data_IF_968664344560
#
_entry.id   IF_968664344560
#
_cell.length_a   1.000
_cell.length_b   1.000
_cell.length_c   1.000
_cell.angle_alpha   90.00
_cell.angle_beta   90.00
_cell.angle_gamma   90.00
#
_symmetry.space_group_name_H-M   'P 1'
#
loop_
_entity.id
_entity.type
_entity.pdbx_description
1 polymer ?
#
# COMPACT_ATOMS: atom_id res chain seq x y z
N UNK A 1 9.92 -21.12 29.73
CA UNK A 1 9.84 -20.69 28.44
C UNK A 1 8.46 -21.00 28.10
N UNK A 2 7.65 -21.56 27.91
CA UNK A 2 6.50 -21.71 27.03
C UNK A 2 5.36 -20.33 27.59
N UNK A 3 5.73 -19.94 28.36
CA UNK A 3 4.31 -18.62 29.01
C UNK A 3 5.15 -17.67 28.75
N UNK A 4 6.44 -17.41 28.52
CA UNK A 4 7.12 -16.00 27.73
C UNK A 4 7.05 -15.99 26.57
N UNK A 5 6.79 -17.34 25.97
CA UNK A 5 6.51 -16.89 24.49
C UNK A 5 5.64 -17.00 23.73
N UNK A 6 4.41 -17.12 25.04
CA UNK A 6 2.73 -16.58 25.02
C UNK A 6 2.28 -15.44 25.33
N UNK A 7 3.39 -14.52 25.87
CA UNK A 7 3.25 -13.28 26.04
C UNK A 7 3.75 -12.39 24.79
N UNK A 8 2.85 -11.09 24.72
CA UNK A 8 2.51 -9.92 23.76
C UNK A 8 4.42 -9.33 23.67
N UNK A 9 5.04 -10.37 24.41
CA UNK A 9 6.70 -9.49 24.08
C UNK A 9 7.26 -10.62 23.19
N UNK A 10 6.78 -12.03 23.30
CA UNK A 10 7.57 -13.44 22.50
C UNK A 10 7.12 -13.26 21.32
N UNK A 11 5.50 -12.38 21.40
CA UNK A 11 4.81 -12.25 20.14
C UNK A 11 5.88 -11.29 18.93
N UNK A 12 6.09 -10.07 19.90
CA UNK A 12 7.17 -8.96 19.05
C UNK A 12 8.68 -9.77 18.72
N UNK A 13 8.78 -10.49 19.34
CA UNK A 13 10.02 -10.61 19.11
C UNK A 13 10.17 -11.72 17.69
N UNK A 14 9.42 -12.53 17.65
CA UNK A 14 8.95 -13.83 16.57
C UNK A 14 9.00 -13.18 15.39
N UNK A 15 8.05 -11.76 15.35
CA UNK A 15 8.13 -11.14 14.37
C UNK A 15 9.00 -10.72 13.67
N UNK A 16 10.04 -9.90 14.61
CA UNK A 16 11.16 -8.78 14.30
C UNK A 16 12.08 -10.51 13.79
N UNK A 17 12.63 -11.48 14.41
CA UNK A 17 13.20 -12.59 13.83
C UNK A 17 12.58 -12.97 12.43
N UNK A 18 11.52 -13.18 12.01
CA UNK A 18 10.74 -13.71 10.59
C UNK A 18 11.37 -12.45 9.01
N UNK A 19 11.22 -11.11 10.05
CA UNK A 19 11.55 -10.13 9.13
C UNK A 19 12.99 -9.98 8.81
N UNK A 20 13.85 -10.49 10.00
CA UNK A 20 14.44 -10.08 9.67
C UNK A 20 15.68 -11.60 9.38
N UNK A 21 14.98 -12.82 9.38
CA UNK A 21 15.53 -14.20 8.52
C UNK A 21 15.40 -13.60 7.36
N UNK A 22 14.45 -12.81 6.70
CA UNK A 22 14.13 -12.83 5.35
C UNK A 22 15.29 -11.90 4.73
N UNK A 23 15.51 -10.91 5.58
CA UNK A 23 16.57 -9.84 5.20
C UNK A 23 17.63 -10.51 4.95
N UNK A 24 18.08 -11.14 5.53
CA UNK A 24 19.58 -11.93 5.84
C UNK A 24 19.36 -13.01 5.09
N UNK A 25 18.46 -14.01 4.44
CA UNK A 25 18.18 -14.69 3.04
C UNK A 25 18.33 -13.67 1.84
N UNK A 26 17.77 -13.02 1.60
CA UNK A 26 17.64 -11.65 0.47
C UNK A 26 19.69 -10.84 0.67
N UNK A 27 19.97 -10.74 1.62
CA UNK A 27 21.35 -10.45 1.87
C UNK A 27 22.53 -11.22 1.58
N UNK A 28 22.08 -12.64 1.67
CA UNK A 28 22.82 -13.62 1.65
C UNK A 28 23.58 -14.15 -0.06
N UNK A 29 21.85 -13.78 -0.45
CA UNK A 29 21.43 -14.44 -1.73
C UNK A 29 22.41 -13.23 -2.87
N UNK A 30 21.95 -11.69 -2.74
CA UNK A 30 23.01 -10.65 -3.44
C UNK A 30 24.63 -11.09 -3.16
N UNK A 31 25.09 -10.94 -1.83
CA UNK A 31 26.53 -11.12 -2.22
C UNK A 31 27.10 -12.15 -2.52
N UNK A 32 26.46 -13.50 -2.48
CA UNK A 32 26.37 -15.00 -3.33
C UNK A 32 26.32 -14.47 -4.92
N UNK A 33 25.47 -13.62 -5.22
CA UNK A 33 25.75 -13.17 -6.89
C UNK A 33 26.58 -12.77 -7.40
N UNK A 34 27.50 -13.63 -8.26
CA UNK A 34 28.75 -13.55 -8.76
C UNK A 34 28.53 -12.00 -9.88
N UNK A 35 28.80 -10.55 -9.08
CA UNK A 35 28.22 -9.63 -10.14
C UNK A 35 30.10 -9.75 -10.82
N UNK A 36 29.61 -10.25 -12.28
CA UNK A 36 30.36 -10.17 -13.07
C UNK A 36 30.61 -8.96 -13.36
N UNK A 37 31.97 -7.94 -13.76
CA UNK A 37 32.66 -6.48 -13.79
C UNK A 37 31.92 -5.95 -14.81
N UNK A 38 31.73 -7.16 -15.64
CA UNK A 38 31.22 -6.59 -17.35
C UNK A 38 29.58 -6.18 -17.34
N UNK A 39 28.50 -6.45 -16.24
CA UNK A 39 27.17 -6.67 -16.22
C UNK A 39 26.95 -4.52 -15.83
N UNK A 40 26.36 -4.26 -17.02
CA UNK A 40 25.91 -2.77 -16.68
C UNK A 40 25.24 -2.25 -15.12
N UNK A 41 25.38 -1.36 -14.58
CA UNK A 41 24.77 -1.05 -13.99
C UNK A 41 23.41 -0.95 -13.56
N UNK A 42 22.57 -0.94 -15.67
CA UNK A 42 21.11 -0.87 -15.08
C UNK A 42 20.24 -2.26 -14.69
N UNK A 43 21.88 -3.05 -15.55
CA UNK A 43 21.07 -4.66 -15.86
C UNK A 43 21.04 -5.22 -14.05
N UNK A 44 22.67 -4.94 -13.69
CA UNK A 44 22.47 -5.32 -11.84
C UNK A 44 21.40 -4.87 -10.98
N UNK A 45 21.26 -3.50 -11.18
CA UNK A 45 19.70 -3.22 -10.19
C UNK A 45 18.49 -3.48 -10.48
N UNK A 46 18.17 -3.45 -11.82
CA UNK A 46 17.05 -4.72 -12.26
C UNK A 46 16.83 -6.04 -11.51
N UNK A 47 17.94 -6.59 -11.49
CA UNK A 47 18.22 -7.93 -10.98
C UNK A 47 17.87 -7.56 -8.93
N UNK A 48 18.63 -6.93 -8.66
CA UNK A 48 17.84 -6.70 -7.31
C UNK A 48 16.72 -6.26 -7.11
N UNK A 49 15.68 -5.77 -8.06
CA UNK A 49 15.02 -5.01 -7.67
C UNK A 49 13.58 -6.58 -8.32
N UNK A 50 14.14 -7.30 -9.42
CA UNK A 50 13.73 -8.68 -9.41
C UNK A 50 13.61 -9.09 -8.19
N UNK A 51 14.58 -9.42 -7.15
CA UNK A 51 14.64 -10.45 -6.18
C UNK A 51 13.60 -9.72 -5.07
N UNK A 52 13.81 -8.36 -5.00
CA UNK A 52 12.80 -7.86 -4.20
C UNK A 52 11.30 -7.92 -4.19
N UNK A 53 11.46 -8.06 -5.53
CA UNK A 53 9.67 -8.08 -5.71
C UNK A 53 9.30 -9.92 -6.00
N UNK A 54 9.90 -10.47 -5.75
CA UNK A 54 9.53 -11.83 -5.12
C UNK A 54 10.06 -11.80 -3.80
N UNK A 55 10.51 -11.36 -3.17
CA UNK A 55 10.69 -11.39 -1.21
C UNK A 55 9.57 -10.77 -0.90
N UNK A 56 9.21 -9.63 -1.56
CA UNK A 56 8.55 -9.19 -0.81
C UNK A 56 6.72 -9.66 -0.47
N UNK A 57 6.08 -10.39 -1.43
CA UNK A 57 5.14 -11.19 -1.29
C UNK A 57 5.41 -12.30 -0.06
N UNK A 58 6.31 -13.17 -0.16
CA UNK A 58 6.57 -14.03 0.50
C UNK A 58 7.02 -13.33 2.18
N UNK A 59 7.35 -12.48 2.24
CA UNK A 59 7.93 -11.92 3.71
C UNK A 59 5.94 -11.23 3.93
N UNK A 60 5.55 -11.42 3.35
CA UNK A 60 3.94 -10.04 3.69
C UNK A 60 3.27 -11.24 3.81
N UNK A 61 3.50 -12.61 3.22
CA UNK A 61 2.62 -13.91 3.42
C UNK A 61 2.73 -14.58 5.23
N UNK A 62 4.61 -15.04 5.44
CA UNK A 62 4.97 -15.04 6.50
C UNK A 62 4.71 -14.21 7.50
N UNK A 63 4.26 -12.72 7.32
CA UNK A 63 3.68 -12.06 8.44
C UNK A 63 2.15 -12.10 8.97
N UNK A 64 1.46 -12.28 8.14
CA UNK A 64 0.58 -12.52 7.67
C UNK A 64 0.15 -14.04 8.63
N UNK A 65 0.95 -14.73 7.98
CA UNK A 65 0.55 -16.45 8.78
C UNK A 65 1.00 -16.15 9.94
N UNK A 66 2.28 -15.63 10.61
CA UNK A 66 2.50 -15.60 12.27
C UNK A 66 1.22 -14.59 12.72
N UNK A 67 0.39 -13.64 12.17
CA UNK A 67 -0.34 -13.18 12.79
C UNK A 67 -1.43 -13.85 12.95
N UNK A 68 -1.76 -14.91 12.05
CA UNK A 68 -2.73 -16.09 12.16
C UNK A 68 -2.85 -17.10 13.03
N UNK A 69 -0.90 -17.36 13.19
CA UNK A 69 -0.91 -18.41 14.27
C UNK A 69 -0.79 -17.66 15.51
N UNK A 70 -0.84 -16.54 16.47
CA UNK A 70 -1.05 -15.48 17.52
C UNK A 70 -2.43 -15.11 17.80
N UNK A 71 -3.43 -15.36 16.77
CA UNK A 71 -5.16 -15.28 17.62
C UNK A 71 -4.83 -14.17 17.11
N UNK A 72 -4.66 -13.49 15.74
CA UNK A 72 -5.20 -12.21 15.40
C UNK A 72 -6.30 -11.94 14.58
N UNK A 73 -7.13 -13.00 13.95
CA UNK A 73 -8.25 -13.55 13.71
C UNK A 73 -9.16 -12.13 14.01
N UNK A 74 -9.27 -11.68 14.81
CA UNK A 74 -10.37 -10.57 15.31
C UNK A 74 -9.86 -9.39 15.43
N UNK A 75 -8.70 -8.80 14.88
CA UNK A 75 -7.89 -7.83 15.14
C UNK A 75 -7.37 -6.72 14.10
N UNK A 76 -8.80 -6.54 13.11
CA UNK A 76 -8.14 -6.10 11.64
C UNK A 76 -7.16 -4.65 12.18
N UNK A 77 -7.22 -3.69 13.10
CA UNK A 77 -6.01 -2.78 13.58
C UNK A 77 -4.89 -3.50 13.70
N UNK A 78 -4.42 -4.81 14.19
CA UNK A 78 -3.00 -5.33 13.66
C UNK A 78 -2.56 -5.07 12.00
N UNK A 79 -3.60 -5.78 11.11
CA UNK A 79 -3.53 -5.95 9.72
C UNK A 79 -2.64 -4.11 9.46
N UNK A 80 -4.07 -3.03 9.25
CA UNK A 80 -3.63 -1.47 9.20
C UNK A 80 -2.07 -1.79 9.99
N UNK A 81 -1.85 -1.75 11.27
CA UNK A 81 -0.45 -1.26 11.66
C UNK A 81 0.57 -2.20 10.95
N UNK A 82 0.46 -3.36 10.70
CA UNK A 82 1.61 -3.96 9.73
C UNK A 82 2.10 -3.64 8.31
N UNK A 83 0.70 -3.81 7.91
CA UNK A 83 0.76 -2.87 6.04
C UNK A 83 0.94 -1.65 6.06
N UNK A 84 0.94 -0.79 7.18
CA UNK A 84 1.54 0.91 7.05
C UNK A 84 2.09 1.10 7.73
N UNK A 85 1.96 1.09 8.90
CA UNK A 85 2.86 1.56 10.13
C UNK A 85 4.45 0.81 10.11
N UNK A 86 4.66 -0.39 9.82
CA UNK A 86 5.53 -1.38 9.97
C UNK A 86 6.91 -0.75 8.81
N UNK A 87 6.38 -0.97 7.33
CA UNK A 87 7.40 -0.01 6.65
C UNK A 87 7.72 1.85 6.71
N UNK A 88 6.74 2.42 7.12
CA UNK A 88 6.98 3.73 7.79
C UNK A 88 8.20 4.00 8.71
N UNK A 89 7.64 2.69 9.99
CA UNK A 89 9.26 3.18 10.65
C UNK A 89 10.17 2.90 10.28
N UNK A 90 10.44 2.07 9.14
CA UNK A 90 11.40 1.22 8.36
C UNK A 90 12.16 2.60 7.46
N UNK A 91 11.54 3.27 6.90
CA UNK A 91 11.37 4.75 6.02
C UNK A 91 12.28 5.76 7.56
N UNK A 92 11.09 5.74 8.28
CA UNK A 92 11.71 7.05 8.82
C UNK A 92 13.37 6.65 10.08
N UNK A 93 13.57 5.47 10.34
CA UNK A 93 14.84 4.70 10.73
C UNK A 93 16.11 5.02 9.46
N UNK A 94 15.31 4.47 8.53
CA UNK A 94 16.42 4.45 7.41
C UNK A 94 16.73 6.17 7.00
N UNK A 95 16.13 7.20 7.03
CA UNK A 95 15.83 8.44 6.90
C UNK A 95 16.57 9.32 8.47
N UNK A 96 16.38 8.68 9.51
CA UNK A 96 17.23 9.48 10.80
C UNK A 96 18.67 8.82 10.95
N UNK A 97 19.00 7.67 10.52
CA UNK A 97 20.10 7.10 9.85
C UNK A 97 21.16 7.84 9.17
N UNK A 98 20.66 8.23 7.73
CA UNK A 98 21.07 9.16 7.00
C UNK A 98 21.31 10.37 7.44
N UNK A 99 20.39 10.86 8.05
CA UNK A 99 20.56 12.43 9.01
C UNK A 99 21.55 12.52 9.82
N UNK A 100 22.44 11.24 10.73
CA UNK A 100 22.85 10.94 11.60
C UNK A 100 24.10 10.79 11.19
N UNK A 101 24.37 10.71 9.59
CA UNK A 101 25.69 10.38 9.15
C UNK A 101 26.44 11.22 8.36
N UNK A 102 25.46 12.48 8.77
CA UNK A 102 25.48 13.71 7.74
C UNK A 102 26.02 13.36 6.33
N UNK A 103 25.06 12.47 5.25
CA UNK A 103 25.07 11.77 4.49
C UNK A 103 25.15 12.77 3.24
N UNK A 104 25.94 12.64 2.53
CA UNK A 104 25.96 13.88 0.91
C UNK A 104 25.06 13.22 0.07
N UNK A 105 24.28 12.05 0.07
CA UNK A 105 22.91 11.80 -0.52
C UNK A 105 21.36 12.45 0.38
N UNK A 106 21.85 13.19 1.49
CA UNK A 106 21.10 14.20 2.09
C UNK A 106 20.60 15.72 1.36
N UNK A 107 22.01 16.29 0.99
CA UNK A 107 22.48 17.72 0.82
C UNK A 107 21.81 17.62 -0.72
N UNK A 108 21.48 16.61 -1.46
CA UNK A 108 21.61 16.95 -2.95
C UNK A 108 20.15 16.81 -3.00
N UNK A 109 19.07 16.63 -2.37
CA UNK A 109 17.61 15.87 -2.36
C UNK A 109 17.28 14.37 -3.19
N UNK A 110 18.36 13.95 -3.07
CA UNK A 110 18.52 12.47 -3.26
C UNK A 110 17.76 11.74 -3.00
N UNK A 111 18.03 12.12 -1.52
CA UNK A 111 17.34 10.43 -0.79
C UNK A 111 15.62 10.91 -0.31
N UNK A 112 15.03 12.24 -0.96
CA UNK A 112 13.56 12.39 -1.34
C UNK A 112 13.01 11.57 -2.78
N UNK A 113 14.57 12.18 -3.82
CA UNK A 113 14.12 11.13 -5.07
C UNK A 113 14.19 9.79 -4.53
N UNK A 114 15.18 8.99 -4.15
CA UNK A 114 15.00 7.38 -3.98
C UNK A 114 14.03 7.16 -3.10
N UNK A 115 13.59 8.12 -2.29
CA UNK A 115 12.10 7.54 -1.27
C UNK A 115 11.15 7.47 -2.42
N UNK A 116 10.70 8.65 -3.51
CA UNK A 116 9.99 8.60 -4.26
C UNK A 116 9.79 7.76 -5.24
N UNK A 117 10.95 7.47 -6.16
CA UNK A 117 11.18 6.66 -7.36
C UNK A 117 11.08 5.21 -6.69
N UNK A 118 11.50 4.98 -5.55
CA UNK A 118 12.17 3.25 -5.17
C UNK A 118 11.04 2.73 -3.74
N UNK A 119 11.38 3.59 -2.86
CA UNK A 119 10.40 2.70 -1.26
C UNK A 119 9.10 2.79 -1.75
N UNK A 120 8.53 4.65 -1.68
CA UNK A 120 6.99 4.37 -2.23
C UNK A 120 6.18 3.44 -3.10
N UNK A 121 6.75 3.34 -4.09
CA UNK A 121 6.35 1.46 -4.87
C UNK A 121 6.01 0.55 -4.37
N UNK A 122 7.69 0.26 -3.51
CA UNK A 122 7.40 -1.06 -2.99
C UNK A 122 6.91 -0.80 -1.92
N UNK A 123 6.60 0.01 -0.57
CA UNK A 123 5.70 0.15 -0.05
C UNK A 123 4.32 0.03 -0.03
N UNK A 124 3.67 0.59 -1.68
CA UNK A 124 2.84 0.33 -2.10
C UNK A 124 2.44 -1.45 -2.58
N UNK A 125 3.18 -1.97 -2.99
CA UNK A 125 3.51 -3.46 -3.31
C UNK A 125 3.25 -4.35 -1.93
N UNK A 126 3.91 -3.66 -0.96
CA UNK A 126 4.12 -4.22 0.40
C UNK A 126 2.78 -4.29 0.74
N UNK A 127 1.99 -3.27 1.18
CA UNK A 127 0.41 -2.87 1.67
C UNK A 127 -0.63 -3.94 0.96
N UNK A 128 -0.13 -3.62 -0.48
CA UNK A 128 -0.91 -4.81 -1.17
C UNK A 128 -1.16 -5.82 -0.85
N UNK A 129 -0.17 -6.51 -0.44
CA UNK A 129 0.07 -8.06 -0.19
C UNK A 129 -0.47 -8.44 1.02
N UNK A 130 0.11 -7.57 1.78
CA UNK A 130 -0.28 -7.70 3.74
C UNK A 130 -1.68 -8.06 3.60
N UNK A 131 -2.53 -6.98 2.66
CA UNK A 131 -4.14 -7.19 2.97
C UNK A 131 -4.58 -8.13 2.12
N UNK A 132 -4.04 -8.36 0.72
CA UNK A 132 -4.25 -9.27 0.18
C UNK A 132 -4.60 -10.49 1.22
N UNK A 133 -3.21 -10.95 1.54
CA UNK A 133 -2.89 -12.07 2.46
C UNK A 133 -3.72 -12.26 3.13
N UNK A 134 -3.89 -11.01 3.97
CA UNK A 134 -4.47 -10.77 5.46
C UNK A 134 -6.24 -11.60 5.15
N UNK A 135 -7.20 -11.16 3.84
CA UNK A 135 -8.40 -11.39 3.62
C UNK A 135 -8.22 -12.81 3.43
N UNK A 136 -7.32 -13.12 2.23
CA UNK A 136 -7.56 -14.90 2.08
C UNK A 136 -6.88 -16.09 3.26
N UNK A 137 -6.06 -15.66 4.31
CA UNK A 137 -5.38 -16.58 5.14
C UNK A 137 -6.20 -15.59 6.70
N UNK A 138 -6.08 -14.55 7.15
CA UNK A 138 -6.39 -13.81 8.13
C UNK A 138 -7.92 -14.02 8.93
N UNK A 139 -8.60 -13.51 7.35
CA UNK A 139 -10.27 -13.43 7.88
C UNK A 139 -11.03 -14.20 6.06
N UNK A 140 -10.76 -15.80 6.04
CA UNK A 140 -11.34 -16.29 4.71
C UNK A 140 -12.71 -16.12 4.54
N UNK A 141 -13.34 -15.51 5.68
CA UNK A 141 -14.81 -15.22 5.69
C UNK A 141 -15.90 -14.54 5.94
N UNK A 142 -15.41 -13.49 5.79
CA UNK A 142 -15.55 -12.09 6.00
C UNK A 142 -16.35 -11.46 5.27
N UNK A 143 -17.93 -12.31 5.57
CA UNK A 143 -18.79 -11.67 4.23
C UNK A 143 -19.18 -12.62 3.16
N UNK A 144 -20.30 -13.04 3.25
CA UNK A 144 -20.42 -13.47 1.20
C UNK A 144 -20.32 -12.75 0.32
N UNK A 145 -19.10 -12.63 -0.35
CA UNK A 145 -18.93 -12.01 -1.55
C UNK A 145 -20.15 -11.94 -3.07
N UNK A 146 -21.42 -11.63 -2.86
CA UNK A 146 -22.47 -11.56 -3.35
C UNK A 146 -22.03 -11.22 -5.23
N UNK A 147 -21.93 -11.86 -6.21
CA UNK A 147 -21.79 -11.81 -7.34
C UNK A 147 -22.43 -10.59 -7.84
N UNK A 148 -21.82 -9.81 -8.80
CA UNK A 148 -22.05 -8.27 -9.36
C UNK A 148 -22.95 -8.45 -10.39
N UNK A 149 -23.94 -7.94 -10.86
CA UNK A 149 -24.51 -7.48 -11.90
C UNK A 149 -23.79 -6.74 -12.89
N UNK A 150 -24.63 -7.06 -14.27
CA UNK A 150 -23.62 -5.99 -15.29
C UNK A 150 -23.91 -4.60 -15.03
N UNK A 151 -25.31 -4.41 -14.59
CA UNK A 151 -25.41 -2.99 -14.26
C UNK A 151 -24.98 -2.28 -12.99
N UNK A 152 -24.75 -3.08 -12.48
CA UNK A 152 -23.77 -2.72 -11.08
C UNK A 152 -22.35 -2.61 -11.04
N UNK A 153 -21.63 -3.37 -11.94
CA UNK A 153 -20.50 -3.20 -12.78
C UNK A 153 -20.06 -1.75 -13.29
N UNK A 154 -21.08 -1.16 -14.01
CA UNK A 154 -21.22 -0.42 -15.22
C UNK A 154 -21.31 0.89 -13.60
N UNK A 155 -22.31 0.68 -12.73
CA UNK A 155 -22.05 2.08 -11.59
C UNK A 155 -20.63 2.08 -11.42
N UNK A 156 -19.86 0.86 -10.93
CA UNK A 156 -18.75 1.39 -10.86
C UNK A 156 -17.47 1.52 -11.29
N UNK A 157 -17.57 1.52 -12.46
CA UNK A 157 -17.02 2.00 -13.67
C UNK A 157 -17.29 3.42 -13.33
N UNK A 158 -18.66 3.75 -13.87
CA UNK A 158 -18.88 5.51 -13.69
C UNK A 158 -18.76 6.13 -12.30
N UNK A 159 -18.77 5.46 -11.34
CA UNK A 159 -18.10 5.88 -10.45
C UNK A 159 -16.75 6.13 -10.39
N UNK A 160 -16.01 5.52 -10.56
CA UNK A 160 -14.27 5.48 -10.68
C UNK A 160 -13.95 6.61 -11.77
N UNK A 161 -14.46 6.51 -12.76
CA UNK A 161 -14.47 7.91 -13.28
C UNK A 161 -14.32 8.67 -13.07
N UNK A 162 -15.89 9.29 -12.45
CA UNK A 162 -16.11 10.43 -11.99
C UNK A 162 -15.79 10.82 -10.96
N UNK A 163 -15.05 9.89 -9.78
CA UNK A 163 -14.31 10.21 -8.58
C UNK A 163 -12.51 10.19 -9.13
N UNK A 164 -12.18 9.86 -9.92
CA UNK A 164 -10.98 9.83 -10.55
C UNK A 164 -11.01 11.00 -11.32
N UNK A 165 -11.81 11.57 -12.38
CA UNK A 165 -11.22 12.82 -12.86
C UNK A 165 -11.72 14.03 -12.16
N UNK A 166 -12.76 14.18 -10.74
CA UNK A 166 -13.10 14.94 -10.04
C UNK A 166 -11.62 15.10 -9.17
N UNK A 167 -10.40 14.10 -9.12
CA UNK A 167 -9.48 13.82 -8.07
C UNK A 167 -8.78 14.54 -9.24
N UNK A 168 -8.24 14.00 -10.42
CA UNK A 168 -7.57 14.70 -10.95
C UNK A 168 -7.11 16.22 -11.62
N UNK A 169 -8.76 16.92 -11.36
CA UNK A 169 -9.30 17.86 -11.58
C UNK A 169 -8.56 18.94 -10.40
N UNK A 170 -9.02 18.75 -9.16
CA UNK A 170 -8.62 18.78 -8.05
C UNK A 170 -6.90 19.07 -7.71
N UNK A 171 -5.78 17.54 -7.96
CA UNK A 171 -4.74 17.67 -8.37
C UNK A 171 -4.58 19.19 -9.20
N UNK A 172 -4.87 19.44 -10.24
CA UNK A 172 -4.24 20.23 -11.65
C UNK A 172 -4.30 21.61 -10.45
N UNK A 173 -5.60 21.79 -10.19
CA UNK A 173 -5.52 23.20 -9.38
C UNK A 173 -4.19 23.63 -8.43
N UNK A 174 -3.94 22.09 -7.42
CA UNK A 174 -3.13 21.87 -6.44
C UNK A 174 -1.54 21.56 -7.27
N UNK A 175 -1.40 21.58 -8.04
CA UNK A 175 -0.21 21.43 -8.52
C UNK A 175 0.29 22.64 -9.40
N UNK A 176 -0.92 23.84 -10.09
CA UNK A 176 -0.79 25.10 -10.43
C UNK A 176 -0.28 25.55 -9.50
N UNK A 177 -1.05 25.89 -8.47
CA UNK A 177 -0.66 26.59 -7.23
C UNK A 177 0.87 26.41 -6.39
N UNK A 178 1.16 25.07 -6.35
CA UNK A 178 2.85 24.93 -5.94
C UNK A 178 3.47 25.44 -6.96
N UNK A 179 3.53 25.34 -8.53
CA UNK A 179 4.25 26.02 -9.41
C UNK A 179 4.39 27.56 -9.25
N UNK A 180 3.24 28.31 -9.09
CA UNK A 180 3.14 29.76 -8.79
C UNK A 180 3.61 30.10 -7.68
N UNK A 181 4.00 29.22 -6.52
CA UNK A 181 5.07 29.49 -5.70
C UNK A 181 6.49 29.21 -5.58
N UNK A 182 6.63 29.12 -6.75
CA UNK A 182 8.13 28.27 -6.72
C UNK A 182 8.72 27.07 -7.01
N UNK A 183 8.03 26.43 -6.37
CA UNK A 183 7.51 25.19 -5.80
C UNK A 183 7.87 23.97 -6.91
N UNK A 184 9.00 23.41 -7.59
CA UNK A 184 8.71 22.51 -8.76
C UNK A 184 9.28 21.17 -8.28
N UNK A 185 8.20 20.40 -8.25
CA UNK A 185 7.62 19.41 -7.82
C UNK A 185 8.70 18.43 -9.16
N UNK A 186 9.86 18.04 -8.91
CA UNK A 186 10.27 17.07 -9.49
C UNK A 186 10.29 15.77 -9.49
N UNK A 187 10.24 14.58 -9.87
CA UNK A 187 9.93 13.47 -9.23
C UNK A 187 10.83 12.70 -10.21
N UNK A 188 11.73 12.08 -10.17
CA UNK A 188 12.72 10.64 -10.83
C UNK A 188 11.40 9.89 -11.63
N UNK A 189 11.28 9.51 -12.43
CA UNK A 189 10.51 8.07 -12.65
C UNK A 189 10.94 6.92 -11.84
N UNK A 190 9.94 6.29 -11.38
CA UNK A 190 10.93 4.83 -11.00
C UNK A 190 11.30 3.98 -12.04
N UNK A 191 12.27 3.28 -11.81
CA UNK A 191 12.42 2.04 -12.45
C UNK A 191 11.25 1.63 -13.26
N UNK A 192 11.46 1.07 -14.53
CA UNK A 192 10.98 0.64 -16.26
C UNK A 192 9.92 -0.69 -15.39
N UNK A 193 10.42 -1.67 -14.50
CA UNK A 193 10.37 -3.31 -13.49
C UNK A 193 9.92 -2.48 -12.89
N UNK A 194 9.86 -1.68 -11.93
CA UNK A 194 8.99 -1.40 -10.72
C UNK A 194 7.78 -0.61 -10.94
N UNK A 195 8.20 0.57 -12.03
CA UNK A 195 6.76 0.81 -12.55
C UNK A 195 5.60 0.07 -12.90
N UNK A 196 6.06 -0.82 -14.19
CA UNK A 196 5.16 -1.87 -14.73
C UNK A 196 4.58 -2.96 -13.51
N UNK A 197 5.40 -3.30 -12.58
CA UNK A 197 4.57 -4.09 -11.15
C UNK A 197 3.67 -3.06 -10.84
N UNK A 198 4.15 -2.00 -10.12
CA UNK A 198 2.71 -0.70 -9.62
C UNK A 198 1.57 -0.89 -10.40
N UNK A 199 1.91 -0.51 -11.53
CA UNK A 199 1.21 -0.48 -13.01
C UNK A 199 -0.42 -1.62 -12.53
N UNK A 200 0.65 -2.92 -13.00
CA UNK A 200 0.54 -4.40 -12.79
C UNK A 200 -1.05 -4.41 -12.03
N UNK A 201 0.20 -4.34 -10.32
CA UNK A 201 -0.93 -4.56 -9.40
C UNK A 201 -1.85 -3.68 -9.04
N UNK A 202 -1.67 -2.50 -9.03
CA UNK A 202 -2.31 -0.99 -8.32
C UNK A 202 -3.61 -1.06 -9.71
N UNK A 203 -3.88 -1.64 -10.44
CA UNK A 203 -4.85 -2.00 -11.35
C UNK A 203 -5.48 -3.20 -11.34
N UNK A 204 -4.88 -4.10 -10.68
CA UNK A 204 -5.85 -5.46 -10.46
C UNK A 204 -6.02 -5.55 -9.13
N UNK A 205 -4.67 -6.47 -7.91
CA UNK A 205 -4.69 -6.74 -7.08
C UNK A 205 -5.22 -5.65 -6.12
N UNK A 206 -4.50 -4.62 -5.65
CA UNK A 206 -4.58 -3.60 -5.37
C UNK A 206 -6.38 -3.24 -4.50
N UNK A 207 -6.81 -2.88 -5.65
CA UNK A 207 -8.41 -2.14 -6.18
C UNK A 207 -9.06 -3.48 -5.36
N UNK A 208 -8.88 -4.77 -5.13
CA UNK A 208 -9.47 -5.90 -4.97
C UNK A 208 -8.99 -5.92 -2.91
N UNK A 209 -7.51 -5.81 -2.93
CA UNK A 209 -7.42 -6.04 -1.99
C UNK A 209 -7.49 -5.24 -0.75
N UNK A 210 -7.48 -3.54 -1.27
CA UNK A 210 -8.23 -2.66 -0.32
C UNK A 210 -9.68 -2.59 -0.09
N UNK A 211 -10.59 -2.71 -1.04
CA UNK A 211 -11.47 -2.60 -1.07
C UNK A 211 -12.14 -4.18 -0.14
N UNK A 212 -11.87 -5.25 -0.64
CA UNK A 212 -12.21 -6.27 0.46
C UNK A 212 -11.91 -6.05 2.03
N UNK A 213 -10.54 -5.48 2.30
CA UNK A 213 -10.03 -5.18 3.92
C UNK A 213 -10.70 -3.99 4.28
N UNK A 214 -11.19 -3.04 3.48
CA UNK A 214 -11.72 -2.38 4.34
C UNK A 214 -13.35 -2.00 4.25
N UNK A 215 -14.28 -2.94 3.41
CA UNK A 215 -15.49 -2.62 3.10
C UNK A 215 -15.72 -4.72 3.76
N UNK A 216 -14.79 -5.34 3.87
CA UNK A 216 -16.01 -6.57 4.66
C UNK A 216 -15.33 -7.04 5.91
N UNK A 217 -14.22 -6.00 6.41
CA UNK A 217 -13.70 -6.75 7.63
C UNK A 217 -13.70 -5.37 8.32
N UNK A 218 -12.99 -4.15 7.65
CA UNK A 218 -13.48 -2.87 8.99
C UNK A 218 -14.67 -2.21 9.22
N UNK A 219 -15.35 -2.36 8.09
CA UNK A 219 -16.48 -1.81 8.11
C UNK A 219 -17.96 -2.52 8.86
N UNK A 220 -17.55 -3.58 8.73
CA UNK A 220 -18.22 -4.70 9.89
C UNK A 220 -17.95 -4.87 11.26
N UNK A 221 -16.30 -4.45 11.26
CA UNK A 221 -15.92 -4.86 12.61
C UNK A 221 -16.06 -2.92 13.56
N UNK A 222 -16.29 -2.13 12.95
CA UNK A 222 -17.09 -0.97 13.62
C UNK A 222 -18.29 -0.99 13.97
N UNK A 223 -19.05 -1.14 12.64
CA UNK A 223 -20.60 -1.40 12.51
C UNK A 223 -21.10 -1.98 13.73
N UNK A 224 -20.27 -2.37 14.99
CA UNK A 224 -21.19 -3.96 16.14
C UNK A 224 -20.73 -2.12 17.12
N UNK A 225 -20.10 -1.29 16.90
CA UNK A 225 -19.98 -0.15 17.84
C UNK A 225 -20.59 1.20 17.44
N UNK A 226 -20.55 1.67 16.10
CA UNK A 226 -20.78 3.02 15.68
C UNK A 226 -21.58 2.56 14.72
N UNK A 227 -22.82 3.85 14.61
CA UNK A 227 -23.54 4.02 13.39
C UNK A 227 -23.07 3.79 12.27
N UNK A 228 -24.14 3.29 11.42
CA UNK A 228 -23.22 3.80 9.44
C UNK A 228 -22.88 4.81 9.57
N UNK A 229 -23.26 6.29 9.17
CA UNK A 229 -22.73 7.23 8.73
C UNK A 229 -21.15 7.41 9.09
N UNK A 230 -21.06 7.21 11.03
CA UNK A 230 -20.05 7.09 11.44
C UNK A 230 -18.82 6.20 10.85
N UNK A 231 -19.11 5.18 10.84
CA UNK A 231 -18.65 3.73 10.12
C UNK A 231 -17.74 4.18 8.53
N UNK A 232 -18.39 5.16 7.98
CA UNK A 232 -18.16 5.28 6.65
C UNK A 232 -17.02 6.36 7.18
N UNK A 233 -17.59 7.26 7.55
CA UNK A 233 -16.79 8.53 7.41
C UNK A 233 -15.08 8.19 8.69
N UNK A 234 -15.11 6.91 9.48
CA UNK A 234 -14.07 6.26 10.16
C UNK A 234 -13.24 5.90 9.27
N UNK A 235 -13.77 5.12 8.08
CA UNK A 235 -12.88 4.10 7.32
C UNK A 235 -12.91 4.90 5.85
N UNK A 236 -13.03 6.12 5.77
CA UNK A 236 -12.46 7.13 5.10
C UNK A 236 -11.48 7.89 5.58
N UNK A 237 -11.73 8.13 6.30
CA UNK A 237 -10.46 8.89 7.15
C UNK A 237 -9.30 7.75 7.38
N UNK A 238 -9.30 6.96 7.59
CA UNK A 238 -8.02 6.12 8.00
C UNK A 238 -7.96 5.57 6.55
N UNK A 239 -8.63 5.31 5.33
CA UNK A 239 -8.07 5.57 3.96
C UNK A 239 -7.50 6.19 3.81
N UNK A 240 -7.89 7.58 3.59
CA UNK A 240 -6.73 8.81 3.30
C UNK A 240 -6.03 8.83 4.31
N UNK A 241 -5.59 8.52 5.33
CA UNK A 241 -4.60 8.81 6.39
C UNK A 241 -3.69 7.89 6.22
N UNK A 242 -3.91 6.42 5.83
CA UNK A 242 -2.61 5.89 5.42
C UNK A 242 -1.50 5.71 4.30
N UNK A 243 -2.35 6.45 3.61
CA UNK A 243 -1.65 6.83 2.33
C UNK A 243 -0.76 7.90 2.50
N UNK A 244 -0.29 8.68 3.86
CA UNK A 244 0.61 9.33 4.38
C UNK A 244 0.96 10.48 3.02
N UNK A 245 -0.05 10.96 2.52
CA UNK A 245 0.24 11.69 1.46
C UNK A 245 -0.88 13.37 1.76
N UNK A 246 -0.26 14.17 1.79
CA UNK A 246 -0.72 15.51 2.43
C UNK A 246 -1.87 15.92 1.26
N UNK A 247 -1.08 15.98 -0.19
CA UNK A 247 -1.79 16.78 -1.40
C UNK A 247 -2.95 15.67 -1.66
N UNK A 248 -3.08 14.29 -1.56
CA UNK A 248 -4.01 13.20 -1.91
C UNK A 248 -5.01 12.88 -0.56
N UNK A 249 -4.78 13.73 0.56
CA UNK A 249 -5.59 12.89 1.74
C UNK A 249 -6.75 13.75 1.57
N UNK A 250 -7.51 14.45 0.79
CA UNK A 250 -8.74 15.23 0.22
C UNK A 250 -8.99 14.35 -0.68
N UNK A 251 -8.42 13.79 -1.79
CA UNK A 251 -8.83 13.10 -2.41
C UNK A 251 -8.94 11.37 -2.56
N UNK A 252 -8.37 11.10 -1.38
CA UNK A 252 -8.37 9.81 -1.07
C UNK A 252 -9.23 9.78 0.13
N UNK A 253 -10.04 11.03 1.06
CA UNK A 253 -11.20 10.87 1.68
C UNK A 253 -12.79 10.76 0.95
N UNK A 254 -12.41 11.50 0.00
CA UNK A 254 -13.83 11.40 -1.08
C UNK A 254 -13.69 10.05 -1.76
N UNK A 255 -12.44 9.76 -2.51
CA UNK A 255 -13.03 8.25 -2.80
C UNK A 255 -13.16 7.32 -2.32
N UNK A 256 -12.73 7.20 -0.74
CA UNK A 256 -13.18 6.24 0.39
C UNK A 256 -14.50 6.20 0.66
N UNK A 257 -15.17 7.73 0.59
CA UNK A 257 -16.87 8.02 0.72
C UNK A 257 -17.32 7.31 -0.68
N UNK A 258 -16.54 7.73 -1.62
CA UNK A 258 -17.44 6.84 -2.35
C UNK A 258 -17.74 5.41 -2.92
N UNK A 259 -16.32 4.76 -2.70
CA UNK A 259 -16.15 3.28 -2.65
C UNK A 259 -17.33 2.53 -1.22
N UNK A 260 -17.42 3.44 -0.12
CA UNK A 260 -18.46 2.84 0.66
C UNK A 260 -19.76 2.64 0.31
N UNK A 261 -20.21 4.23 0.06
CA UNK A 261 -21.12 4.44 -0.62
C UNK A 261 -21.88 3.60 -1.39
N UNK A 262 -21.24 3.20 -2.72
CA UNK A 262 -21.18 2.19 -4.35
C UNK A 262 -21.52 0.81 -3.18
N UNK A 263 -20.20 0.42 -2.03
CA UNK A 263 -20.62 -0.87 -1.46
C UNK A 263 -21.85 -1.17 -1.10
N UNK A 264 -22.12 -0.15 -0.30
CA UNK A 264 -23.45 -0.18 0.20
C UNK A 264 -24.85 -0.61 -0.65
N UNK A 265 -24.13 0.28 -1.85
CA UNK A 265 -25.61 -0.57 -2.68
C UNK A 265 -25.65 -1.10 -3.82
N UNK A 266 -24.26 -2.18 -4.10
CA UNK A 266 -24.19 -2.97 -4.27
C UNK A 266 -23.38 -3.92 -4.33
N UNK A 267 -22.31 -4.37 -4.68
CA UNK A 267 -21.01 -5.57 -4.31
C UNK A 267 -20.04 -5.18 -4.28
N UNK A 268 -18.96 -6.30 -3.31
CA UNK A 268 -17.57 -5.89 -3.82
C UNK A 268 -17.02 -5.42 -4.80
N UNK A 269 -16.88 -6.55 -5.67
CA UNK A 269 -16.80 -6.46 -7.46
C UNK A 269 -16.91 -4.39 -7.82
N UNK A 270 -18.08 -4.05 -8.19
CA UNK A 270 -18.12 -2.52 -8.44
C UNK A 270 -17.50 -1.75 -7.70
N UNK A 271 -16.90 -1.74 -6.32
CA UNK A 271 -16.10 -0.91 -5.37
C UNK A 271 -14.55 -0.98 -5.93
N UNK A 272 -14.11 -2.41 -6.48
CA UNK A 272 -13.35 -2.97 -6.51
C UNK A 272 -12.76 -2.16 -7.98
N UNK A 273 -13.56 -2.62 -8.79
CA UNK A 273 -13.41 -1.86 -10.30
C UNK A 273 -14.03 -0.13 -10.35
N UNK A 274 -14.66 0.42 -9.55
CA UNK A 274 -14.52 1.79 -9.42
C UNK A 274 -13.49 2.25 -8.61
N UNK A 275 -12.60 1.28 -7.77
CA UNK A 275 -11.61 1.61 -7.19
C UNK A 275 -10.28 1.44 -8.56
N UNK A 276 -9.86 0.48 -9.37
CA UNK A 276 -8.96 0.43 -10.12
C UNK A 276 -9.12 1.18 -11.86
N UNK A 277 -10.47 2.04 -11.86
CA UNK A 277 -10.76 3.16 -12.74
C UNK A 277 -10.02 4.15 -11.75
N UNK A 278 -10.23 4.97 -10.89
CA UNK A 278 -9.89 5.97 -10.28
C UNK A 278 -8.30 5.58 -10.32
N UNK A 279 -7.75 4.48 -10.05
CA UNK A 279 -6.39 4.34 -10.11
C UNK A 279 -6.05 4.32 -11.52
N UNK A 280 -7.12 3.87 -12.41
CA UNK A 280 -5.80 4.51 -13.76
C UNK A 280 -6.02 5.57 -14.16
N UNK A 281 -6.96 6.63 -14.26
CA UNK A 281 -7.02 7.87 -14.06
C UNK A 281 -5.99 8.81 -13.45
N UNK A 282 -5.60 8.59 -12.36
CA UNK A 282 -4.49 9.25 -11.60
C UNK A 282 -3.69 8.82 -11.65
N UNK A 283 -2.89 7.17 -12.51
CA UNK A 283 -1.79 6.64 -13.35
C UNK A 283 -1.70 7.62 -15.07
N UNK A 284 -2.80 7.56 -15.51
CA UNK A 284 -2.28 8.28 -16.31
C UNK A 284 -2.33 9.95 -16.48
N UNK A 285 -2.86 10.49 -15.94
CA UNK A 285 -2.70 12.12 -15.43
C UNK A 285 -2.05 12.51 -14.58
N UNK A 286 -1.38 11.42 -13.42
CA UNK A 286 -0.14 11.63 -12.81
C UNK A 286 0.49 10.80 -12.15
N UNK A 287 0.91 9.65 -12.80
CA UNK A 287 1.63 8.96 -11.83
C UNK A 287 2.44 9.45 -10.43
N UNK A 288 3.07 10.31 -10.28
CA UNK A 288 3.82 10.84 -9.05
C UNK A 288 2.87 11.46 -8.30
N UNK A 289 1.87 11.51 -8.67
CA UNK A 289 0.95 11.78 -7.45
C UNK A 289 0.34 10.54 -6.58
N UNK A 290 0.27 9.35 -7.18
CA UNK A 290 0.26 8.07 -6.78
C UNK A 290 1.07 7.27 -6.33
N UNK A 291 2.10 7.45 -7.05
CA UNK A 291 3.65 6.47 -6.24
C UNK A 291 4.47 7.17 -5.64
#
# INVERSE_FOLDING_TARGET
MKTFLQSSVGKIIRFVFIFLFVAAAVFLLLRRMNWQPLQSANLQYNLVLAILLVFLPLAAFLVVWALRFWGYRRKPWTVLVTAYALPLLAVIIIHLRLMAVDSPLLAGGLSANIYRSTWQPLYYLWQTFVLLFSGWFLFPRSGAVRSASFKEMMAGLVTGLGLGLGAAFFCSILIHQFRLSGRVITTPDPPGLLLWMVLAVGLTLSPYAVQYFYRTILEPYWAKTYSEPVVILMTAAVFALVQARLLLLPVAFAAGLGFSLLFRRTALWPAAVAHAVFNLVLFGLGWFLVI
#
